data_IF_357137322465
#
_entry.id   IF_357137322465
#
_cell.length_a   1.000
_cell.length_b   1.000
_cell.length_c   1.000
_cell.angle_alpha   90.00
_cell.angle_beta   90.00
_cell.angle_gamma   90.00
#
_symmetry.space_group_name_H-M   'P 1'
#
loop_
_entity.id
_entity.type
_entity.pdbx_description
1 polymer ?
#
# COMPACT_ATOMS: atom_id res chain seq x y z
N UNK A 1 51.13 -19.88 -62.44
CA UNK A 1 50.10 -19.30 -61.72
C UNK A 1 49.32 -19.68 -60.33
N UNK A 2 49.84 -19.19 -59.20
CA UNK A 2 49.07 -19.58 -57.78
C UNK A 2 47.92 -19.16 -57.52
N UNK A 3 47.18 -19.49 -57.49
CA UNK A 3 45.44 -18.55 -56.90
C UNK A 3 45.84 -18.93 -55.17
N UNK A 4 45.85 -17.83 -54.65
CA UNK A 4 45.99 -17.56 -53.20
C UNK A 4 44.30 -17.98 -52.05
N UNK A 5 44.14 -18.89 -51.83
CA UNK A 5 42.84 -18.97 -51.17
C UNK A 5 42.96 -18.55 -49.49
N UNK A 6 42.19 -17.00 -49.46
CA UNK A 6 42.09 -16.19 -48.10
C UNK A 6 41.06 -17.15 -47.40
N UNK A 7 41.54 -17.74 -46.10
CA UNK A 7 40.49 -18.15 -45.35
C UNK A 7 39.73 -17.07 -44.12
N UNK A 8 38.90 -16.69 -44.49
CA UNK A 8 38.33 -16.19 -43.66
C UNK A 8 37.81 -16.52 -42.39
N UNK A 9 38.68 -16.28 -41.06
CA UNK A 9 38.24 -16.63 -39.49
C UNK A 9 37.05 -16.32 -39.21
N UNK A 10 36.34 -17.37 -39.21
CA UNK A 10 34.66 -16.33 -38.38
C UNK A 10 34.97 -16.58 -36.68
N UNK A 11 35.37 -15.12 -36.56
CA UNK A 11 35.20 -15.68 -35.00
C UNK A 11 33.74 -15.53 -34.18
N UNK A 12 33.44 -16.59 -34.03
CA UNK A 12 31.83 -16.58 -33.39
C UNK A 12 32.00 -16.04 -32.03
N UNK A 13 31.02 -14.84 -32.07
CA UNK A 13 30.71 -14.41 -30.38
C UNK A 13 29.54 -14.97 -29.69
N UNK A 14 29.59 -15.74 -28.92
CA UNK A 14 29.34 -16.30 -27.94
C UNK A 14 28.69 -15.28 -27.33
N UNK A 15 27.52 -15.09 -27.52
CA UNK A 15 26.52 -14.40 -26.42
C UNK A 15 26.45 -15.01 -25.28
N UNK A 16 26.40 -15.56 -24.00
CA UNK A 16 26.32 -15.75 -22.88
C UNK A 16 25.00 -14.90 -22.54
N UNK A 17 23.43 -15.72 -22.86
CA UNK A 17 22.60 -15.25 -22.13
C UNK A 17 22.59 -15.46 -20.83
N UNK A 18 23.01 -14.80 -20.03
CA UNK A 18 22.96 -14.78 -18.37
C UNK A 18 21.37 -14.50 -18.06
N UNK A 19 20.50 -15.62 -17.99
CA UNK A 19 19.34 -15.95 -17.73
C UNK A 19 19.13 -15.08 -15.96
N UNK A 20 19.19 -14.20 -15.57
CA UNK A 20 18.68 -13.58 -15.03
C UNK A 20 17.56 -14.33 -13.73
N UNK A 21 17.42 -14.78 -12.99
CA UNK A 21 15.83 -15.48 -12.71
C UNK A 21 14.69 -14.45 -12.31
N UNK A 22 13.91 -13.92 -13.33
CA UNK A 22 12.81 -13.42 -12.93
C UNK A 22 11.80 -13.93 -11.34
N UNK A 23 12.20 -13.13 -11.01
CA UNK A 23 11.82 -13.26 -9.43
C UNK A 23 10.28 -12.14 -9.84
N UNK A 24 9.25 -13.24 -9.63
CA UNK A 24 8.27 -13.33 -9.89
C UNK A 24 8.15 -12.51 -8.37
N UNK A 25 7.66 -11.21 -8.42
CA UNK A 25 7.39 -10.44 -7.19
C UNK A 25 5.95 -11.25 -6.64
N UNK A 26 5.74 -12.20 -5.90
CA UNK A 26 4.74 -12.47 -6.08
C UNK A 26 3.32 -11.46 -5.31
N UNK A 27 2.54 -10.79 -6.02
CA UNK A 27 1.66 -10.20 -5.07
C UNK A 27 0.83 -11.08 -4.44
N UNK A 28 0.88 -10.20 -3.21
CA UNK A 28 0.02 -10.48 -1.53
C UNK A 28 -1.12 -11.00 -2.39
N UNK A 29 -1.27 -12.47 -2.14
CA UNK A 29 -2.70 -12.95 -2.32
C UNK A 29 -3.78 -12.18 -1.05
N UNK A 30 -4.46 -11.77 -1.74
CA UNK A 30 -5.95 -11.06 -0.78
C UNK A 30 -6.11 -11.94 -0.23
N UNK A 31 -6.23 -12.10 1.71
CA UNK A 31 -6.40 -13.29 2.38
C UNK A 31 -7.25 -12.41 3.57
N UNK A 32 -8.64 -12.90 3.04
CA UNK A 32 -9.60 -12.84 4.38
C UNK A 32 -9.11 -13.52 5.35
N UNK A 33 -8.92 -12.99 6.65
CA UNK A 33 -8.40 -13.28 8.33
C UNK A 33 -9.54 -13.35 9.39
N UNK A 34 -10.07 -12.18 9.03
CA UNK A 34 -10.90 -11.51 10.23
C UNK A 34 -12.15 -12.22 9.25
N UNK A 35 -13.08 -13.08 9.87
CA UNK A 35 -14.23 -13.65 9.67
C UNK A 35 -15.63 -12.55 10.33
N UNK A 36 -15.51 -11.73 10.98
CA UNK A 36 -16.31 -10.47 11.16
C UNK A 36 -16.51 -9.63 10.21
N UNK A 37 -15.57 -9.53 9.57
CA UNK A 37 -15.70 -8.23 8.61
C UNK A 37 -16.83 -8.37 8.29
N UNK A 38 -17.54 -7.05 8.24
CA UNK A 38 -19.19 -6.86 7.28
C UNK A 38 -18.92 -6.62 5.96
N UNK A 39 -19.93 -6.69 5.29
CA UNK A 39 -20.03 -6.84 3.69
C UNK A 39 -19.45 -5.36 3.38
N UNK A 40 -19.34 -4.38 3.97
CA UNK A 40 -18.57 -3.25 3.11
C UNK A 40 -17.55 -3.63 3.83
N UNK A 41 -16.83 -3.60 4.59
CA UNK A 41 -15.56 -3.76 4.85
C UNK A 41 -14.91 -4.68 3.85
N UNK A 42 -15.67 -5.92 3.56
CA UNK A 42 -15.03 -7.16 2.54
C UNK A 42 -15.20 -6.31 1.27
N UNK A 43 -16.19 -5.27 0.98
CA UNK A 43 -16.36 -4.74 -0.13
C UNK A 43 -14.79 -3.71 -0.97
N UNK A 44 -14.95 -2.86 0.31
CA UNK A 44 -14.04 -2.30 0.35
C UNK A 44 -12.20 -2.78 0.13
N UNK A 45 -11.94 -3.53 0.93
CA UNK A 45 -10.83 -4.41 1.15
C UNK A 45 -10.40 -5.01 0.26
N UNK A 46 -11.67 -5.58 -0.17
CA UNK A 46 -11.23 -7.03 -1.04
C UNK A 46 -11.36 -6.79 -2.75
N UNK A 47 -12.35 -5.92 -2.94
CA UNK A 47 -12.93 -5.43 -4.17
C UNK A 47 -12.36 -3.90 -4.23
N UNK A 48 -11.75 -3.70 -3.71
CA UNK A 48 -10.96 -1.89 -4.07
C UNK A 48 -12.56 -1.01 -4.00
N UNK A 49 -13.36 -1.06 -3.23
CA UNK A 49 -14.77 -0.15 -3.12
C UNK A 49 -14.02 1.14 -2.15
N UNK A 50 -14.63 1.79 -2.14
CA UNK A 50 -14.60 3.16 -1.62
C UNK A 50 -15.17 3.65 -0.36
N UNK A 51 -15.40 3.80 0.63
CA UNK A 51 -16.52 4.32 2.13
C UNK A 51 -16.85 5.76 1.18
N UNK A 52 -18.08 6.02 1.63
CA UNK A 52 -18.46 7.30 1.68
C UNK A 52 -17.53 8.67 2.15
N UNK A 53 -17.83 9.76 2.03
CA UNK A 53 -16.85 10.55 3.03
C UNK A 53 -17.71 11.27 3.59
N UNK A 54 -16.74 11.55 4.46
CA UNK A 54 -17.40 11.95 5.88
C UNK A 54 -18.45 11.19 6.85
N UNK A 55 -18.32 9.64 6.72
CA UNK A 55 -18.80 8.86 7.56
C UNK A 55 -18.35 8.32 8.00
N UNK A 56 -17.06 8.13 8.65
CA UNK A 56 -16.18 7.56 9.25
C UNK A 56 -16.18 7.85 10.87
N UNK A 57 -16.14 7.51 11.65
CA UNK A 57 -16.23 7.92 12.82
C UNK A 57 -14.71 7.93 13.41
N UNK A 58 -13.60 7.62 12.67
CA UNK A 58 -12.47 7.48 13.03
C UNK A 58 -11.91 9.29 12.52
N UNK A 59 -12.72 10.30 12.10
CA UNK A 59 -12.57 10.90 11.50
C UNK A 59 -12.24 11.97 12.76
N UNK A 60 -13.07 11.87 13.68
CA UNK A 60 -13.36 12.61 14.94
C UNK A 60 -11.98 11.86 16.10
N UNK A 61 -11.47 10.97 16.04
CA UNK A 61 -10.62 10.39 16.84
C UNK A 61 -9.42 11.18 16.99
N UNK A 62 -9.17 11.77 18.49
CA UNK A 62 -7.65 12.65 18.28
C UNK A 62 -6.51 11.66 19.54
N UNK A 63 -6.97 10.69 20.48
CA UNK A 63 -6.49 9.95 20.99
C UNK A 63 -5.14 9.52 20.83
N UNK A 64 -4.36 9.59 21.61
CA UNK A 64 -3.11 8.70 21.54
C UNK A 64 -3.20 7.49 21.01
N UNK A 65 -2.69 6.38 20.11
CA UNK A 65 -2.66 5.21 20.04
C UNK A 65 -2.24 4.78 18.26
N UNK A 66 -3.12 4.04 17.85
CA UNK A 66 -2.31 3.29 16.41
C UNK A 66 -3.22 2.76 15.95
N UNK A 67 -3.07 2.98 14.55
CA UNK A 67 -4.36 2.30 14.04
C UNK A 67 -3.80 1.63 12.96
N UNK A 68 -4.81 0.05 13.39
CA UNK A 68 -4.42 -1.39 12.80
C UNK A 68 -5.26 -1.32 11.57
N UNK A 69 -5.20 -2.45 10.61
CA UNK A 69 -5.87 -3.42 9.83
C UNK A 69 -6.89 -4.21 10.74
N UNK A 70 -8.29 -3.88 10.22
CA UNK A 70 -9.58 -4.19 10.55
C UNK A 70 -9.50 -5.50 9.94
N UNK A 71 -8.84 -6.39 8.95
CA UNK A 71 -8.70 -7.32 8.73
C UNK A 71 -7.33 -8.51 9.30
N UNK A 72 -6.37 -8.40 9.74
CA UNK A 72 -5.16 -8.98 10.06
C UNK A 72 -4.35 -8.26 11.56
N UNK A 73 -5.05 -6.92 11.86
CA UNK A 73 -4.72 -6.20 13.36
C UNK A 73 -3.30 -6.10 12.69
N UNK A 74 -2.95 -6.08 11.74
CA UNK A 74 -1.76 -5.24 12.00
C UNK A 74 -1.73 -3.61 11.86
N UNK A 75 -0.40 -3.52 13.02
CA UNK A 75 -0.26 -1.88 13.04
C UNK A 75 0.20 -1.21 11.65
N UNK A 76 -0.61 -0.03 11.09
CA UNK A 76 -0.23 0.22 10.03
C UNK A 76 -0.46 2.02 10.35
N UNK A 77 -0.77 2.46 11.28
CA UNK A 77 -0.48 4.09 11.47
C UNK A 77 -0.23 4.45 12.20
N UNK A 78 0.58 5.83 13.40
CA UNK A 78 0.53 6.11 14.33
C UNK A 78 -0.35 7.15 14.39
N UNK A 79 -1.41 7.59 15.47
CA UNK A 79 -2.07 8.62 15.54
C UNK A 79 -1.15 9.96 15.82
N UNK A 80 0.07 10.04 15.91
CA UNK A 80 1.09 11.24 15.34
C UNK A 80 0.67 11.67 14.22
N UNK A 81 0.83 10.79 12.98
CA UNK A 81 1.00 11.21 11.15
C UNK A 81 -0.67 10.95 11.26
N UNK A 82 -1.86 11.68 11.97
CA UNK A 82 -3.15 11.50 11.52
C UNK A 82 -3.34 12.92 11.43
N UNK A 83 -3.79 13.85 10.16
CA UNK A 83 -4.15 14.82 10.18
C UNK A 83 -5.90 15.08 9.53
N UNK A 84 -6.39 16.33 9.61
CA UNK A 84 -7.57 16.07 9.00
C UNK A 84 -7.13 17.30 7.10
N UNK A 85 -7.41 16.76 6.60
CA UNK A 85 -7.30 16.78 5.09
C UNK A 85 -8.49 17.47 4.63
N UNK A 86 -9.65 17.74 5.22
CA UNK A 86 -10.55 18.19 4.56
C UNK A 86 -11.38 17.47 3.36
N UNK A 87 -10.94 16.31 3.25
CA UNK A 87 -11.54 15.20 2.47
C UNK A 87 -12.44 14.21 2.41
N UNK A 88 -12.54 14.46 4.02
CA UNK A 88 -13.84 13.29 4.40
C UNK A 88 -13.56 11.88 4.80
N UNK A 89 -11.78 11.52 4.49
CA UNK A 89 -11.66 10.69 5.09
C UNK A 89 -10.14 10.26 6.04
N UNK A 90 -10.41 9.50 6.89
CA UNK A 90 -9.20 9.85 7.35
C UNK A 90 -7.44 9.57 6.91
N UNK A 91 -7.04 10.64 7.41
CA UNK A 91 -5.59 10.93 6.82
C UNK A 91 -4.70 10.96 7.46
N UNK A 92 -3.32 10.56 6.94
CA UNK A 92 -1.95 10.19 7.30
C UNK A 92 -0.98 10.70 6.74
N UNK A 93 0.36 11.53 7.36
CA UNK A 93 0.78 11.95 6.41
C UNK A 93 2.29 10.97 6.37
N UNK A 94 2.15 10.18 6.98
CA UNK A 94 3.24 8.83 6.69
C UNK A 94 2.58 7.52 7.53
N UNK A 95 3.07 6.34 7.17
CA UNK A 95 2.55 4.79 7.80
C UNK A 95 3.66 4.41 8.15
N UNK A 96 3.47 3.38 9.31
CA UNK A 96 4.89 2.83 10.02
C UNK A 96 5.36 1.91 8.47
N UNK A 97 6.61 1.83 9.44
CA UNK A 97 7.73 0.85 8.01
C UNK A 97 6.96 -0.38 7.68
N UNK A 98 7.27 -0.56 6.58
CA UNK A 98 6.80 -2.04 6.02
C UNK A 98 5.36 -2.10 6.03
N UNK A 99 4.33 -1.42 6.71
CA UNK A 99 2.75 -1.39 7.18
C UNK A 99 2.52 -1.69 5.54
N UNK A 100 2.71 -1.49 4.66
CA UNK A 100 1.79 -1.09 3.22
C UNK A 100 3.08 -1.70 2.15
N UNK A 101 1.81 -2.12 0.86
CA UNK A 101 2.47 -2.33 -0.46
C UNK A 101 1.72 -1.64 -1.65
N UNK A 102 2.46 -0.71 -2.31
CA UNK A 102 1.46 0.17 -3.05
C UNK A 102 1.60 -0.53 -4.49
N UNK A 103 0.69 -0.44 -5.19
CA UNK A 103 0.31 -0.53 -6.71
C UNK A 103 -0.11 0.78 -7.53
N UNK A 104 0.13 0.58 -8.70
CA UNK A 104 -0.12 1.48 -9.73
C UNK A 104 -1.64 1.60 -10.21
N UNK A 105 -2.94 2.12 -9.93
CA UNK A 105 -4.20 2.22 -10.30
C UNK A 105 -4.57 2.71 -11.27
N UNK A 106 -5.69 2.88 -12.38
CA UNK A 106 -6.05 3.80 -13.21
C UNK A 106 -7.47 3.64 -12.57
N UNK A 107 -8.15 5.08 -12.48
CA UNK A 107 -9.23 5.10 -12.05
C UNK A 107 -9.64 6.33 -12.73
N UNK A 108 -10.97 6.59 -13.97
CA UNK A 108 -11.75 7.60 -14.11
C UNK A 108 -10.51 8.24 -15.48
N UNK A 109 -9.96 6.96 -15.98
CA UNK A 109 -8.50 7.81 -16.58
C UNK A 109 -7.25 8.76 -15.79
N UNK A 110 -7.33 9.01 -14.53
CA UNK A 110 -6.48 9.00 -13.90
C UNK A 110 -5.22 8.16 -13.36
N UNK A 111 -4.13 8.15 -13.01
CA UNK A 111 -3.15 7.37 -12.44
C UNK A 111 -3.30 7.78 -11.24
N UNK A 112 -3.53 7.01 -10.11
CA UNK A 112 -3.41 6.48 -8.79
C UNK A 112 -2.71 5.16 -8.25
N UNK A 113 -2.08 6.22 -6.91
CA UNK A 113 -1.25 4.85 -6.31
C UNK A 113 -2.17 4.47 -5.26
N UNK A 114 -2.85 3.11 -5.19
CA UNK A 114 -3.13 2.74 -4.58
C UNK A 114 -2.13 2.38 -3.29
N UNK A 115 -2.54 1.86 -2.01
CA UNK A 115 -1.74 1.23 -1.11
C UNK A 115 -2.66 0.12 -0.48
N UNK A 116 -2.05 -1.16 -0.18
CA UNK A 116 -2.67 -2.55 0.21
C UNK A 116 -1.74 -2.98 1.49
N UNK A 117 -2.32 -3.50 2.38
CA UNK A 117 -1.72 -4.00 3.70
C UNK A 117 -0.34 -5.04 3.47
N UNK A 118 0.91 -4.28 3.95
CA UNK A 118 1.84 -5.84 3.54
C UNK A 118 1.39 -7.57 4.29
N UNK A 119 0.99 -7.63 4.94
CA UNK A 119 0.57 -8.48 5.51
C UNK A 119 -1.07 -9.13 5.15
N UNK A 120 -1.81 -9.06 4.85
CA UNK A 120 -2.55 -9.72 4.07
C UNK A 120 -3.37 -9.07 2.65
N UNK A 121 -2.62 -7.95 1.98
CA UNK A 121 -3.24 -8.06 0.84
C UNK A 121 -4.54 -6.99 0.64
N UNK A 122 -4.94 -6.46 1.64
CA UNK A 122 -6.31 -5.78 1.94
C UNK A 122 -6.15 -4.18 0.99
N UNK A 123 -6.70 -4.02 0.41
CA UNK A 123 -7.10 -2.76 -0.20
C UNK A 123 -7.18 -1.48 1.36
N UNK A 124 -6.39 -0.25 1.18
CA UNK A 124 -6.77 0.59 2.02
C UNK A 124 -7.18 1.93 1.44
N UNK A 125 -6.88 2.25 0.62
CA UNK A 125 -7.15 3.28 -0.22
C UNK A 125 -5.73 4.00 -0.71
N UNK A 126 -5.75 5.24 -1.20
CA UNK A 126 -4.68 6.09 -2.52
C UNK A 126 -3.82 6.77 -1.15
N UNK A 127 -2.49 6.99 -2.20
CA UNK A 127 -1.43 8.14 -1.67
C UNK A 127 -1.67 9.07 -2.83
N UNK A 128 -1.79 10.08 -2.02
CA UNK A 128 -1.55 11.62 -2.90
C UNK A 128 -0.19 12.38 -2.39
N UNK A 129 -0.24 13.28 -3.50
CA UNK A 129 1.20 14.41 -3.17
C UNK A 129 0.66 15.71 -2.60
N UNK A 130 -0.08 15.79 -1.62
CA UNK A 130 -0.94 17.05 -1.39
C UNK A 130 -0.94 16.67 0.67
N UNK A 131 0.03 16.19 0.86
CA UNK A 131 0.08 16.04 2.55
C UNK A 131 1.14 17.17 3.19
N UNK A 132 1.06 17.03 3.95
CA UNK A 132 1.22 18.47 4.95
C UNK A 132 2.74 18.69 5.75
N UNK A 133 3.66 17.51 5.28
CA UNK A 133 4.92 16.71 5.18
C UNK A 133 5.96 16.82 4.13
N UNK A 134 7.02 17.20 4.86
CA UNK A 134 8.30 17.38 3.40
C UNK A 134 8.13 16.20 2.44
N UNK A 135 7.59 15.27 2.91
CA UNK A 135 7.18 14.15 1.72
C UNK A 135 6.18 14.68 0.93
N UNK A 136 5.61 15.77 1.11
CA UNK A 136 4.08 15.18 0.14
C UNK A 136 3.11 14.53 0.45
N UNK A 137 3.22 13.29 1.08
CA UNK A 137 2.69 12.30 1.23
C UNK A 137 1.43 12.71 1.66
N UNK A 138 0.17 12.53 1.38
CA UNK A 138 -1.21 11.72 2.04
C UNK A 138 -1.55 10.38 1.50
N UNK A 139 -1.75 9.48 2.67
CA UNK A 139 -2.33 8.70 3.08
C UNK A 139 -4.15 8.78 2.86
N UNK A 140 -4.42 8.49 2.34
CA UNK A 140 -5.95 8.50 2.25
C UNK A 140 -6.82 7.50 2.43
N UNK A 141 -7.41 6.80 3.80
CA UNK A 141 -7.72 5.43 4.28
C UNK A 141 -9.35 6.05 4.60
N UNK A 142 -9.55 4.84 3.92
CA UNK A 142 -10.95 4.20 4.17
C UNK A 142 -10.87 4.11 5.77
N UNK A 143 -11.77 4.83 6.61
CA UNK A 143 -11.75 4.21 7.61
C UNK A 143 -12.28 3.19 7.95
N UNK A 144 -13.09 2.63 7.68
CA UNK A 144 -13.71 0.52 7.52
C UNK A 144 -12.72 -0.12 7.70
N UNK A 145 -11.47 0.34 6.94
CA UNK A 145 -10.67 -0.29 7.00
C UNK A 145 -9.71 -0.82 8.36
N UNK A 146 -9.74 0.58 9.36
CA UNK A 146 -9.01 0.63 10.19
C UNK A 146 -9.39 0.10 11.65
N UNK A 147 -9.05 0.07 12.48
CA UNK A 147 -9.45 -0.69 13.81
C UNK A 147 -8.74 0.47 14.64
N UNK A 148 -8.90 1.55 15.61
CA UNK A 148 -8.16 2.43 16.13
C UNK A 148 -8.10 1.81 17.91
N UNK A 149 -6.68 1.27 17.90
CA UNK A 149 -6.31 1.35 19.47
C UNK A 149 -5.74 1.94 20.04
N UNK A 150 -6.16 2.77 21.40
CA UNK A 150 -5.53 3.62 22.49
C UNK A 150 -4.05 3.19 22.75
N UNK A 151 -3.67 4.12 23.11
CA UNK A 151 -2.14 3.60 23.73
C UNK A 151 -2.27 3.97 25.43
N UNK A 152 -2.30 2.62 26.26
CA UNK A 152 -2.50 2.75 27.27
C UNK A 152 -1.56 3.95 27.89
N UNK A 153 -1.88 5.10 28.54
CA UNK A 153 -1.70 6.16 29.82
C UNK A 153 -1.22 5.14 30.83
N UNK A 154 0.11 4.68 30.99
CA UNK A 154 0.34 4.00 32.55
C UNK A 154 0.08 5.16 33.41
N UNK A 155 -1.14 5.61 33.78
CA UNK A 155 -1.58 6.54 35.01
C UNK A 155 -0.50 5.63 36.18
N UNK A 156 0.57 6.02 36.33
CA UNK A 156 1.17 5.85 37.79
C UNK A 156 0.85 5.78 39.01
N UNK A 157 -0.47 4.79 39.51
CA UNK A 157 -1.05 5.22 40.88
C UNK A 157 0.08 5.18 41.88
#
# INVERSE_FOLDING_TARGET
MLLRRKILKLFGLSILFVSLPYQFLKSATKKIINPDLTKAQKDIMFNEGTERPFTSELLKEKRDGFYHCANCGAKLFSSKAKFDSGTGWPSFSEALPGAFKTKIGYSFGMKRIEYHCANCGAHHGHVFLDGPTATGKRFCNNGLCLIFVPELSLIHI
#
